data_IF_162120871334
#
_entry.id   IF_162120871334
#
_cell.length_a   1.000
_cell.length_b   1.000
_cell.length_c   1.000
_cell.angle_alpha   90.00
_cell.angle_beta   90.00
_cell.angle_gamma   90.00
#
_symmetry.space_group_name_H-M   'P 1'
#
loop_
_entity.id
_entity.type
_entity.pdbx_description
1 polymer ?
#
# COMPACT_ATOMS: atom_id res chain seq x y z
N UNK A 1 -38.32 -6.27 -9.24
CA UNK A 1 -38.13 -6.75 -10.35
C UNK A 1 -36.83 -6.68 -11.04
N UNK A 2 -35.78 -7.01 -11.53
CA UNK A 2 -34.87 -6.65 -12.27
C UNK A 2 -35.05 -5.69 -13.66
N UNK A 3 -36.09 -5.54 -14.01
CA UNK A 3 -36.81 -4.67 -14.64
C UNK A 3 -37.61 -3.37 -13.95
N UNK A 4 -37.74 -3.53 -12.88
CA UNK A 4 -38.04 -1.89 -11.90
C UNK A 4 -37.10 -1.48 -11.65
N UNK A 5 -37.09 -0.49 -12.62
CA UNK A 5 -35.88 1.00 -12.92
C UNK A 5 -36.68 2.12 -11.97
N UNK A 6 -37.57 2.20 -11.00
CA UNK A 6 -38.35 3.37 -11.46
C UNK A 6 -37.62 3.86 -10.02
N UNK A 7 -36.78 3.36 -9.20
CA UNK A 7 -36.04 3.84 -8.01
C UNK A 7 -34.65 4.08 -8.36
N UNK A 8 -34.40 3.95 -9.60
CA UNK A 8 -32.66 4.57 -10.43
C UNK A 8 -33.11 5.83 -10.66
N UNK A 9 -34.32 6.56 -10.86
CA UNK A 9 -34.57 7.94 -11.56
C UNK A 9 -34.19 8.95 -10.38
N UNK A 10 -33.63 10.27 -11.21
CA UNK A 10 -33.10 11.10 -10.77
C UNK A 10 -34.37 11.90 -9.79
N UNK A 11 -34.13 12.01 -8.77
CA UNK A 11 -34.94 12.69 -7.91
C UNK A 11 -34.34 14.08 -7.90
N UNK A 12 -35.32 15.08 -8.32
CA UNK A 12 -35.04 16.47 -8.33
C UNK A 12 -34.37 17.23 -6.91
N UNK A 13 -33.42 17.94 -7.02
CA UNK A 13 -32.88 18.49 -5.72
C UNK A 13 -32.21 17.85 -4.49
N UNK A 14 -32.11 16.77 -5.21
CA UNK A 14 -31.12 15.83 -4.20
C UNK A 14 -29.62 15.60 -5.27
N UNK A 15 -28.69 14.78 -4.40
CA UNK A 15 -27.50 14.34 -5.01
C UNK A 15 -27.42 12.93 -4.65
N UNK A 16 -27.93 11.61 -5.05
CA UNK A 16 -27.82 10.36 -5.02
C UNK A 16 -27.27 9.75 -5.64
N UNK A 17 -26.26 8.31 -5.11
CA UNK A 17 -25.63 7.69 -6.15
C UNK A 17 -26.14 6.23 -5.46
N UNK A 18 -26.83 5.37 -6.35
CA UNK A 18 -26.89 4.13 -6.16
C UNK A 18 -26.29 3.23 -6.35
N UNK A 19 -25.80 2.18 -5.75
CA UNK A 19 -24.98 0.84 -5.93
C UNK A 19 -26.26 0.23 -5.86
N UNK A 20 -26.00 -0.66 -7.47
CA UNK A 20 -26.63 -1.41 -7.67
C UNK A 20 -25.92 -3.07 -7.72
N UNK A 21 -26.73 -4.09 -7.36
CA UNK A 21 -26.03 -5.42 -7.28
C UNK A 21 -27.65 -6.49 -7.60
N UNK A 22 -27.00 -7.73 -7.40
CA UNK A 22 -27.91 -8.93 -7.41
C UNK A 22 -27.80 -9.42 -5.89
N UNK A 23 -29.48 -9.91 -5.61
CA UNK A 23 -29.74 -10.75 -4.64
C UNK A 23 -31.01 -11.35 -5.01
N UNK A 24 -31.16 -12.66 -4.33
CA UNK A 24 -30.40 -13.13 -3.02
C UNK A 24 -28.86 -13.77 -3.61
N UNK A 25 -27.61 -13.61 -2.75
CA UNK A 25 -26.50 -14.14 -2.88
C UNK A 25 -26.35 -15.51 -3.72
N UNK A 26 -25.83 -15.58 -5.09
CA UNK A 26 -25.81 -17.08 -5.84
C UNK A 26 -27.42 -17.16 -6.63
N UNK A 27 -28.00 -16.30 -6.31
CA UNK A 27 -29.54 -16.71 -6.61
C UNK A 27 -29.68 -15.72 -7.88
N UNK A 28 -29.54 -14.13 -7.46
CA UNK A 28 -29.61 -13.23 -8.81
C UNK A 28 -30.75 -12.92 -9.04
N UNK A 29 -32.19 -13.48 -8.57
CA UNK A 29 -33.14 -12.87 -9.61
C UNK A 29 -33.67 -11.39 -9.13
N UNK A 30 -32.89 -10.76 -8.34
CA UNK A 30 -33.21 -9.60 -7.60
C UNK A 30 -32.68 -8.41 -7.81
N UNK A 31 -32.43 -7.29 -7.47
CA UNK A 31 -31.46 -6.64 -7.32
C UNK A 31 -31.96 -5.84 -5.97
N UNK A 32 -30.42 -5.64 -5.69
CA UNK A 32 -30.29 -4.77 -3.93
C UNK A 32 -29.82 -3.61 -4.32
N UNK A 33 -30.59 -2.48 -4.02
CA UNK A 33 -30.64 -0.61 -4.52
C UNK A 33 -29.75 -0.69 -2.95
N UNK A 34 -28.61 0.44 -3.47
CA UNK A 34 -28.28 0.89 -1.54
C UNK A 34 -27.54 2.16 -2.26
N UNK A 35 -28.80 3.09 -1.96
CA UNK A 35 -28.65 4.61 -1.92
C UNK A 35 -27.97 5.20 -0.82
N UNK A 36 -27.00 6.39 -1.52
CA UNK A 36 -25.99 7.03 -0.85
C UNK A 36 -26.67 8.48 -1.38
N UNK A 37 -26.07 9.45 -0.59
CA UNK A 37 -26.70 10.90 -0.02
C UNK A 37 -25.29 11.63 -0.45
N UNK A 38 -25.11 12.59 -1.59
CA UNK A 38 -23.78 13.46 -0.92
C UNK A 38 -23.79 13.99 -0.12
N UNK A 39 -22.44 13.77 0.54
CA UNK A 39 -22.12 14.32 2.06
C UNK A 39 -20.67 14.96 1.23
N UNK A 40 -20.40 16.12 2.27
CA UNK A 40 -19.04 16.68 2.15
C UNK A 40 -18.02 15.85 2.12
N UNK A 41 -17.08 16.08 1.22
CA UNK A 41 -15.57 15.33 1.30
C UNK A 41 -14.99 15.79 2.63
N UNK A 42 -14.82 15.10 3.09
CA UNK A 42 -13.45 15.27 4.25
C UNK A 42 -12.19 14.31 3.94
N UNK A 43 -10.86 14.46 3.27
CA UNK A 43 -9.85 13.93 3.02
C UNK A 43 -9.69 13.37 4.38
N UNK A 44 -9.39 12.07 4.36
CA UNK A 44 -8.82 11.66 4.94
C UNK A 44 -7.16 11.35 4.83
N UNK A 45 -6.56 12.21 6.54
CA UNK A 45 -5.22 12.04 6.15
C UNK A 45 -4.87 10.53 6.17
N UNK A 46 -4.16 10.41 4.95
CA UNK A 46 -3.43 9.11 4.33
C UNK A 46 -2.98 8.62 5.87
N UNK A 47 -3.73 7.15 6.03
CA UNK A 47 -3.09 6.41 7.35
C UNK A 47 -2.05 5.47 6.08
N UNK A 48 -0.68 5.68 6.80
CA UNK A 48 0.49 5.45 6.40
C UNK A 48 0.41 3.90 6.21
N UNK A 49 0.16 3.88 4.32
CA UNK A 49 0.00 2.43 3.99
C UNK A 49 -0.36 1.23 4.74
N UNK A 50 -1.17 0.58 5.84
CA UNK A 50 -0.77 -0.33 6.17
C UNK A 50 -0.76 -1.50 5.24
N UNK A 51 0.50 -2.28 5.13
CA UNK A 51 1.24 -2.91 3.90
C UNK A 51 0.04 -4.07 4.30
N UNK A 52 -0.97 -4.59 4.03
CA UNK A 52 -1.60 -5.65 4.27
C UNK A 52 -1.39 -6.43 2.48
N UNK A 53 -0.12 -7.17 2.29
CA UNK A 53 -0.39 -8.16 1.63
C UNK A 53 -0.45 -8.40 0.30
N UNK A 54 -0.11 -7.90 -0.99
CA UNK A 54 0.20 -8.65 -1.85
C UNK A 54 1.72 -7.97 -2.75
N UNK A 55 2.58 -9.04 -2.81
CA UNK A 55 3.67 -8.45 -3.51
C UNK A 55 4.86 -8.04 -3.27
N UNK A 56 6.04 -8.39 -3.22
CA UNK A 56 7.53 -8.08 -2.80
C UNK A 56 7.58 -7.70 -0.62
N UNK A 57 8.78 -8.55 -0.94
CA UNK A 57 9.24 -8.48 0.35
C UNK A 57 9.56 -7.42 0.86
N UNK A 58 9.19 -6.41 2.58
CA UNK A 58 9.56 -5.58 2.87
C UNK A 58 10.81 -5.19 2.49
N UNK A 59 10.64 -3.84 1.42
CA UNK A 59 11.76 -2.73 1.15
C UNK A 59 11.67 -1.98 2.66
N UNK A 60 12.01 -2.90 3.81
CA UNK A 60 13.01 -2.12 4.54
C UNK A 60 13.73 -1.53 3.86
N UNK A 61 14.06 -0.31 4.33
CA UNK A 61 14.65 1.17 3.59
C UNK A 61 15.77 0.60 4.52
N UNK A 62 16.94 -0.52 3.69
CA UNK A 62 17.67 -0.98 4.49
C UNK A 62 19.29 0.24 3.84
N UNK A 63 19.62 0.88 4.93
CA UNK A 63 20.53 1.81 4.91
C UNK A 63 21.52 1.31 3.47
N UNK A 64 22.15 2.28 2.67
CA UNK A 64 22.86 1.20 1.72
C UNK A 64 24.25 0.64 2.08
N UNK A 65 24.20 -0.47 1.35
CA UNK A 65 25.31 -1.46 1.89
C UNK A 65 27.09 -0.96 1.72
N UNK A 66 27.14 0.34 0.82
CA UNK A 66 27.92 0.53 0.82
C UNK A 66 28.34 1.65 2.38
N UNK A 67 27.72 2.27 3.70
CA UNK A 67 28.22 2.87 4.32
C UNK A 67 28.53 2.17 5.22
N UNK A 68 28.40 0.62 5.39
CA UNK A 68 29.30 -0.56 5.96
C UNK A 68 30.26 -1.16 5.57
N UNK A 69 30.09 -0.93 4.17
CA UNK A 69 31.47 -2.14 3.67
C UNK A 69 32.43 -0.85 3.58
N UNK A 70 32.69 0.47 2.96
CA UNK A 70 33.81 1.28 2.89
C UNK A 70 34.67 1.30 4.47
N UNK A 71 34.06 1.30 5.44
CA UNK A 71 35.02 1.46 6.97
C UNK A 71 35.66 -0.36 6.83
N UNK A 72 34.51 -1.00 7.15
CA UNK A 72 34.96 -2.42 7.49
C UNK A 72 35.94 -2.87 6.60
N UNK A 73 36.63 -2.70 5.14
CA UNK A 73 37.54 -2.54 4.17
C UNK A 73 38.65 -1.97 4.39
N UNK A 74 38.82 -0.73 5.15
CA UNK A 74 39.50 -0.05 4.97
C UNK A 74 40.33 -0.03 6.54
N UNK A 75 39.71 -0.87 7.65
CA UNK A 75 40.49 -1.18 8.72
C UNK A 75 40.91 -2.64 8.33
N UNK A 76 40.32 -3.51 7.54
CA UNK A 76 41.45 -4.80 7.04
C UNK A 76 42.97 -3.79 6.89
N UNK A 77 42.91 -3.38 5.83
CA UNK A 77 43.34 -2.94 4.77
C UNK A 77 44.71 -1.84 5.94
N UNK A 78 44.44 -1.59 7.12
CA UNK A 78 45.41 -0.87 7.88
C UNK A 78 46.17 -1.88 8.41
N UNK A 79 45.17 -2.60 8.97
CA UNK A 79 45.91 -3.80 9.80
C UNK A 79 46.75 -4.61 8.87
N UNK A 80 46.76 -4.91 7.82
CA UNK A 80 47.49 -5.54 7.21
C UNK A 80 48.59 -4.47 6.54
N UNK A 81 48.22 -3.41 6.95
CA UNK A 81 49.43 -2.25 6.77
C UNK A 81 50.89 -2.51 7.74
N UNK A 82 50.02 -2.44 9.02
CA UNK A 82 50.73 -2.57 10.04
C UNK A 82 51.18 -3.69 10.41
N UNK A 83 50.52 -5.17 10.35
CA UNK A 83 51.22 -6.22 9.95
C UNK A 83 52.54 -6.77 8.80
N UNK A 84 52.11 -6.05 7.81
CA UNK A 84 53.34 -6.34 7.05
C UNK A 84 54.53 -5.42 7.25
N UNK A 85 54.04 -4.30 8.09
CA UNK A 85 55.26 -3.57 8.89
C UNK A 85 56.06 -3.84 9.78
N UNK A 86 55.39 -4.44 10.68
CA UNK A 86 56.07 -5.53 12.16
C UNK A 86 56.49 -6.51 11.28
N UNK A 87 56.01 -7.10 10.35
CA UNK A 87 56.82 -8.43 9.41
C UNK A 87 58.23 -8.35 9.21
N UNK A 88 58.22 -6.82 8.45
CA UNK A 88 59.36 -6.26 7.77
C UNK A 88 60.65 -5.96 8.75
N UNK A 89 60.35 -5.85 10.02
CA UNK A 89 60.94 -4.81 11.23
C UNK A 89 61.64 -5.65 12.09
N UNK A 90 61.50 -7.14 11.51
CA UNK A 90 62.20 -8.67 12.02
C UNK A 90 62.70 -8.98 11.20
#
# INVERSE_FOLDING_TARGET
>A
LPEEAGDLEAVRGEDYCTLVTCTPYGINTHRLLVRGSRTEYLPEEQPETVKNGRGLAGEEEFLPPYLWGVPIVAVILIGAAIWRRKKRGK
#
